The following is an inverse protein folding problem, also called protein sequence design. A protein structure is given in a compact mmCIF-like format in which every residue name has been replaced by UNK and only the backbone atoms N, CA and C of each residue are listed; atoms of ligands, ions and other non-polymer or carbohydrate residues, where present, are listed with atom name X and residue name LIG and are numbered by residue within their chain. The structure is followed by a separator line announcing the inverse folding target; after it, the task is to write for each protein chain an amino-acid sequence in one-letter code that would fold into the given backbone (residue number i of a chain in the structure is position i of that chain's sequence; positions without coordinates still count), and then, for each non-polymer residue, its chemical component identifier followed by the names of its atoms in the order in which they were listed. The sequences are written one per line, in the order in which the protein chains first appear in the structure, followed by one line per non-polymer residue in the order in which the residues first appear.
data_IF_161270955006
#
_entry.id   IF_161270955006
#
_cell.length_a   1.000
_cell.length_b   1.000
_cell.length_c   1.000
_cell.angle_alpha   90.00
_cell.angle_beta   90.00
_cell.angle_gamma   90.00
#
_symmetry.space_group_name_H-M   'P 1'
#
loop_
_entity.id
_entity.type
_entity.pdbx_description
1 polymer ?
#
# COMPACT_ATOMS: atom_id res chain seq x y z
N UNK A 1 12.08 7.00 8.01
CA UNK A 1 12.33 5.82 7.28
C UNK A 1 12.23 5.67 6.28
N UNK A 2 12.96 5.17 5.31
CA UNK A 2 12.90 5.21 3.96
C UNK A 2 11.52 4.66 3.37
N UNK A 3 10.99 4.54 2.27
CA UNK A 3 10.03 3.80 1.46
C UNK A 3 10.12 2.48 1.73
N UNK A 4 11.76 1.91 1.13
CA UNK A 4 11.93 0.67 1.05
C UNK A 4 12.02 -0.29 2.49
N UNK A 5 12.05 0.67 3.71
CA UNK A 5 11.98 0.31 4.59
C UNK A 5 11.12 -0.07 5.35
N UNK A 6 10.12 0.57 5.03
CA UNK A 6 7.88 0.85 5.20
C UNK A 6 7.53 -0.22 4.86
N UNK A 7 8.14 -1.02 3.06
CA UNK A 7 7.52 -1.93 2.57
C UNK A 7 8.06 -3.13 3.18
N UNK A 8 9.09 -3.26 4.09
CA UNK A 8 9.82 -4.44 4.76
C UNK A 8 8.91 -4.90 6.47
N UNK A 9 8.24 -3.52 6.72
CA UNK A 9 7.39 -3.55 7.94
C UNK A 9 6.00 -4.48 7.25
N UNK A 10 5.70 -4.29 5.89
CA UNK A 10 4.86 -5.75 5.87
C UNK A 10 4.90 -6.64 5.48
N UNK A 11 6.40 -7.17 5.22
CA UNK A 11 7.16 -8.49 4.85
C UNK A 11 8.17 -8.94 6.04
N UNK A 12 7.22 -8.57 7.59
CA UNK A 12 7.79 -9.04 8.70
C UNK A 12 6.81 -8.64 9.56
N UNK A 13 5.71 -9.14 9.60
CA UNK A 13 4.96 -8.98 11.07
C UNK A 13 5.18 -9.94 12.00
N UNK A 14 5.57 -9.11 13.17
CA UNK A 14 5.69 -10.18 13.93
C UNK A 14 4.33 -10.05 15.36
N UNK A 15 3.85 -11.01 15.16
CA UNK A 15 2.45 -10.95 15.53
C UNK A 15 2.52 -11.55 17.25
N UNK A 16 2.21 -11.51 18.45
CA UNK A 16 2.28 -12.34 19.23
C UNK A 16 0.32 -13.21 19.76
N UNK A 17 0.98 -14.41 19.90
CA UNK A 17 -0.09 -14.95 19.80
C UNK A 17 -0.84 -15.48 21.34
N UNK A 18 -1.90 -16.42 21.74
CA UNK A 18 -2.26 -16.19 22.96
C UNK A 18 -1.31 -16.81 23.97
N UNK A 19 -0.72 -17.82 23.65
CA UNK A 19 0.41 -18.12 24.82
C UNK A 19 1.82 -17.28 24.65
N UNK A 20 1.33 -16.12 24.66
CA UNK A 20 2.62 -15.34 24.40
C UNK A 20 3.91 -15.75 23.24
N UNK A 21 3.82 -16.97 22.80
CA UNK A 21 4.76 -17.00 21.56
C UNK A 21 4.55 -16.21 20.64
N UNK A 22 5.78 -15.50 19.74
CA UNK A 22 5.70 -14.92 18.34
C UNK A 22 5.06 -16.03 17.23
N UNK A 23 4.96 -15.39 16.24
CA UNK A 23 4.05 -16.01 14.91
C UNK A 23 4.58 -14.41 13.65
N UNK A 24 5.28 -14.87 12.75
CA UNK A 24 5.69 -13.72 11.48
C UNK A 24 4.67 -14.13 10.82
N UNK A 25 3.71 -12.85 9.81
CA UNK A 25 2.88 -13.10 8.76
C UNK A 25 3.32 -12.22 7.92
N UNK A 26 3.38 -12.10 6.70
CA UNK A 26 3.92 -11.58 5.56
C UNK A 26 2.53 -11.51 4.65
N UNK A 27 2.46 -9.79 4.17
CA UNK A 27 1.52 -9.34 3.30
C UNK A 27 1.33 -8.99 2.27
N UNK A 28 1.77 -9.31 1.21
CA UNK A 28 1.92 -9.55 -0.25
C UNK A 28 1.13 -9.08 -0.87
N UNK A 29 -0.50 -9.06 -0.50
CA UNK A 29 -1.20 -9.34 -1.75
C UNK A 29 -2.07 -7.54 -1.99
N UNK A 30 -2.14 -7.45 -3.39
CA UNK A 30 -2.53 -6.08 -3.17
C UNK A 30 -4.39 -6.80 -3.42
N UNK A 31 -4.86 -5.33 -2.94
CA UNK A 31 -5.86 -5.39 -2.64
C UNK A 31 -6.87 -6.38 -3.56
N UNK A 32 -7.91 -6.86 -2.71
CA UNK A 32 -9.14 -7.20 -3.20
C UNK A 32 -10.43 -6.79 -3.24
N UNK A 33 -11.18 -6.07 -3.76
CA UNK A 33 -12.29 -5.50 -3.20
C UNK A 33 -13.70 -6.87 -2.92
N UNK A 34 -14.22 -7.13 -1.93
CA UNK A 34 -15.34 -8.42 -1.92
C UNK A 34 -15.54 -8.34 -0.49
N UNK A 35 -16.77 -8.45 -0.46
CA UNK A 35 -17.77 -8.72 0.73
C UNK A 35 -17.20 -10.07 1.84
N UNK A 36 -16.40 -10.31 1.18
CA UNK A 36 -15.62 -12.05 2.02
C UNK A 36 -14.91 -11.41 3.56
N UNK A 37 -14.34 -9.91 2.88
CA UNK A 37 -13.11 -9.50 4.29
C UNK A 37 -14.12 -8.71 4.88
N UNK A 38 -15.05 -8.47 4.77
CA UNK A 38 -16.13 -7.51 5.57
C UNK A 38 -17.03 -8.56 6.35
N UNK A 39 -16.98 -9.47 5.77
CA UNK A 39 -17.21 -10.58 6.55
C UNK A 39 -17.04 -10.85 7.83
N UNK A 40 -15.49 -11.18 7.99
CA UNK A 40 -14.08 -11.84 8.40
C UNK A 40 -14.48 -10.95 9.29
N UNK A 41 -14.56 -9.47 8.99
CA UNK A 41 -14.49 -8.49 10.31
C UNK A 41 -15.75 -8.60 11.38
N UNK A 42 -16.50 -8.83 11.06
CA UNK A 42 -17.95 -8.97 11.54
C UNK A 42 -17.66 -10.25 12.76
N UNK A 43 -17.00 -11.23 12.10
CA UNK A 43 -17.04 -12.53 12.87
C UNK A 43 -15.83 -11.99 13.41
N UNK A 44 -14.72 -12.11 13.70
CA UNK A 44 -13.65 -11.78 14.54
C UNK A 44 -14.15 -10.52 15.94
N UNK A 45 -14.46 -9.58 15.14
CA UNK A 45 -15.33 -8.55 16.10
C UNK A 45 -16.07 -9.49 17.04
N UNK A 46 -17.03 -10.28 17.03
CA UNK A 46 -18.52 -10.78 17.06
C UNK A 46 -17.94 -11.95 18.52
N UNK A 47 -16.52 -12.18 18.17
CA UNK A 47 -15.86 -13.48 19.06
C UNK A 47 -15.26 -12.81 19.91
N UNK A 48 -14.77 -11.31 20.08
CA UNK A 48 -13.84 -10.31 20.84
C UNK A 48 -14.80 -10.05 22.14
N UNK A 49 -16.13 -9.41 21.16
CA UNK A 49 -17.19 -9.32 22.13
C UNK A 49 -17.93 -10.36 23.22
N UNK A 50 -17.55 -12.01 22.61
CA UNK A 50 -18.18 -12.87 23.63
C UNK A 50 -17.67 -13.57 24.39
N UNK A 51 -15.95 -13.79 24.33
CA UNK A 51 -15.39 -14.26 25.04
C UNK A 51 -14.69 -13.82 26.37
N UNK A 52 -15.51 -14.28 27.88
CA UNK A 52 -15.49 -14.04 28.72
C UNK A 52 -14.30 -14.36 29.21
N UNK A 53 -13.26 -13.98 28.97
CA UNK A 53 -11.55 -14.27 29.44
C UNK A 53 -11.46 -14.48 31.12
N UNK A 54 -9.99 -14.78 31.12
CA UNK A 54 -9.65 -15.07 32.93
C UNK A 54 -8.91 -13.68 32.50
N UNK A 55 -8.64 -12.97 33.82
CA UNK A 55 -8.29 -11.72 34.12
C UNK A 55 -6.76 -11.31 33.71
N UNK A 56 -5.74 -12.34 33.40
CA UNK A 56 -4.74 -11.98 32.89
C UNK A 56 -4.57 -11.54 31.34
N UNK A 57 -5.75 -12.40 30.69
CA UNK A 57 -6.07 -12.15 28.82
C UNK A 57 -6.74 -11.58 29.13
N UNK A 58 -7.74 -11.01 29.45
CA UNK A 58 -8.25 -9.79 29.92
C UNK A 58 -8.00 -8.74 29.88
N UNK A 59 -6.84 -8.33 30.14
CA UNK A 59 -5.98 -6.73 29.79
C UNK A 59 -5.58 -6.95 28.61
N UNK A 60 -4.78 -7.85 28.03
CA UNK A 60 -4.42 -7.61 26.73
C UNK A 60 -5.21 -7.46 25.83
N UNK A 61 -6.43 -8.67 26.20
CA UNK A 61 -7.04 -8.51 25.03
C UNK A 61 -8.25 -7.54 25.35
N UNK A 62 -8.58 -6.57 26.22
CA UNK A 62 -9.16 -5.21 25.82
C UNK A 62 -8.41 -4.72 25.59
N UNK A 63 -6.89 -4.23 25.54
CA UNK A 63 -6.53 -3.29 24.92
C UNK A 63 -6.39 -3.28 23.44
N UNK A 64 -6.25 -4.30 23.03
CA UNK A 64 -6.18 -5.14 21.54
C UNK A 64 -8.22 -5.06 20.94
N UNK A 65 -8.80 -4.97 21.76
CA UNK A 65 -10.00 -5.24 21.49
C UNK A 65 -10.41 -3.48 21.59
N UNK A 66 -10.05 -2.82 22.42
CA UNK A 66 -10.57 -1.07 22.69
C UNK A 66 -9.45 -0.69 21.23
N UNK A 67 -8.49 -1.66 21.21
CA UNK A 67 -7.62 -0.87 19.50
C UNK A 67 -8.29 -1.03 18.02
N UNK A 68 -9.41 -2.25 18.25
CA UNK A 68 -9.75 -3.33 17.29
C UNK A 68 -10.90 -2.46 17.01
N UNK A 69 -11.91 -2.43 18.24
CA UNK A 69 -13.23 -1.86 18.32
C UNK A 69 -13.77 -0.30 17.50
N UNK A 70 -12.63 0.50 17.79
CA UNK A 70 -12.72 1.58 16.62
C UNK A 70 -12.58 1.21 15.34
N UNK A 71 -14.59 0.57 15.59
CA UNK A 71 -15.36 0.46 14.34
C UNK A 71 -14.66 0.33 12.54
N UNK A 72 -14.22 1.43 12.38
CA UNK A 72 -13.33 1.86 11.14
C UNK A 72 -12.30 1.42 10.68
N UNK A 73 -11.40 0.87 12.07
CA UNK A 73 -10.14 -0.09 11.92
C UNK A 73 -10.16 -1.32 11.38
N UNK A 74 -10.62 -2.14 11.38
CA UNK A 74 -11.26 -3.09 11.13
C UNK A 74 -11.47 -3.56 10.08
N UNK A 75 -12.43 -2.93 9.44
CA UNK A 75 -13.12 -2.32 8.34
C UNK A 75 -11.87 -1.79 7.30
N UNK A 76 -11.03 -0.77 7.53
CA UNK A 76 -10.25 0.09 7.05
C UNK A 76 -8.93 -1.15 6.42
N UNK A 77 -8.59 -1.66 7.06
CA UNK A 77 -7.65 -2.65 7.24
C UNK A 77 -8.23 -4.00 5.60
N UNK A 78 -9.55 -4.45 5.98
CA UNK A 78 -10.33 -5.12 4.79
C UNK A 78 -10.71 -4.08 3.73
N UNK A 79 -10.23 -2.77 3.47
CA UNK A 79 -10.93 -2.09 2.33
C UNK A 79 -9.14 -1.79 1.82
N UNK A 80 -7.83 -2.29 2.31
CA UNK A 80 -6.75 -2.25 1.94
C UNK A 80 -5.90 -0.93 2.17
N UNK A 81 -6.47 -0.69 3.32
CA UNK A 81 -6.09 0.99 4.20
C UNK A 81 -5.17 0.82 5.51
N UNK A 82 -4.80 -0.90 5.47
CA UNK A 82 -4.67 -0.88 6.86
C UNK A 82 -2.79 -0.50 6.67
N UNK A 83 -2.10 -0.02 7.79
CA UNK A 83 -0.71 0.22 8.29
C UNK A 83 -0.07 -1.19 8.32
N UNK A 84 1.15 -1.56 8.40
CA UNK A 84 1.66 -2.17 9.36
C UNK A 84 1.05 -2.71 10.79
N UNK A 85 1.22 -1.77 11.68
CA UNK A 85 0.71 -1.77 12.90
C UNK A 85 -0.79 -1.73 13.20
N UNK A 86 -1.82 -1.62 12.13
CA UNK A 86 -2.88 -1.87 12.26
C UNK A 86 -3.31 -3.25 11.69
N UNK A 87 -2.60 -3.53 10.87
CA UNK A 87 -2.70 -5.08 11.01
C UNK A 87 -1.78 -5.92 11.63
N UNK A 88 -0.88 -6.07 11.91
CA UNK A 88 -0.38 -6.15 13.08
C UNK A 88 -1.68 -6.53 14.54
N UNK A 89 -2.10 -5.75 14.62
CA UNK A 89 -3.53 -5.60 15.71
C UNK A 89 -4.69 -6.17 15.47
N UNK A 90 -5.26 -6.50 14.25
CA UNK A 90 -5.57 -7.06 13.75
C UNK A 90 -5.58 -9.08 13.56
N UNK A 91 -4.41 -8.96 13.56
CA UNK A 91 -3.69 -10.18 13.16
C UNK A 91 -3.28 -10.56 14.98
N UNK A 92 -3.15 -10.40 15.94
CA UNK A 92 -3.17 -10.48 17.15
C UNK A 92 -4.60 -10.62 17.55
N UNK A 93 -5.57 -9.76 17.44
CA UNK A 93 -6.77 -10.60 17.51
C UNK A 93 -7.49 -11.84 17.11
N UNK A 94 -7.46 -11.68 16.13
CA UNK A 94 -7.47 -12.81 15.48
C UNK A 94 -6.94 -14.07 15.76
N UNK A 95 -5.53 -14.47 16.54
CA UNK A 95 -4.96 -15.21 17.23
C UNK A 95 -5.76 -15.61 18.44
N UNK A 96 -5.70 -14.57 18.81
CA UNK A 96 -6.66 -14.06 20.74
C UNK A 96 -8.23 -14.98 21.06
N UNK A 97 -8.75 -14.54 19.78
CA UNK A 97 -10.23 -15.03 19.41
C UNK A 97 -10.38 -16.54 18.98
N UNK A 98 -9.34 -16.99 18.78
CA UNK A 98 -9.58 -18.11 17.90
C UNK A 98 -10.19 -18.20 16.58
N UNK A 99 -10.00 -17.30 15.80
CA UNK A 99 -10.45 -16.83 14.75
C UNK A 99 -9.05 -17.63 13.32
N UNK A 100 -8.22 -17.58 14.32
CA UNK A 100 -6.87 -18.12 13.35
C UNK A 100 -6.49 -19.07 14.26
N UNK A 101 -6.01 -20.29 14.35
CA UNK A 101 -5.32 -21.31 14.90
C UNK A 101 -3.84 -20.61 15.32
N UNK A 102 -3.41 -20.98 16.62
CA UNK A 102 -2.25 -19.95 16.62
C UNK A 102 -0.96 -20.63 16.41
N UNK A 103 -0.79 -20.57 15.11
CA UNK A 103 0.39 -21.38 14.23
C UNK A 103 0.93 -20.67 12.86
N UNK A 104 2.20 -20.59 12.49
CA UNK A 104 2.78 -19.47 11.01
C UNK A 104 2.13 -19.98 10.17
N UNK A 105 1.37 -20.64 9.77
CA UNK A 105 0.75 -21.37 8.14
C UNK A 105 -0.51 -21.24 8.43
N UNK A 106 -1.37 -21.15 9.42
CA UNK A 106 -2.56 -20.70 9.26
C UNK A 106 -2.63 -19.11 9.61
N UNK A 107 -1.57 -18.21 10.20
CA UNK A 107 -1.81 -17.29 10.45
C UNK A 107 -1.51 -16.24 8.56
N UNK A 108 -0.77 -17.71 8.18
CA UNK A 108 -0.25 -16.60 6.41
C UNK A 108 -1.01 -17.37 5.54
N UNK A 109 -1.57 -18.08 5.97
CA UNK A 109 -2.92 -18.33 5.15
C UNK A 109 -4.47 -17.45 5.30
N UNK A 110 -4.78 -17.27 6.58
CA UNK A 110 -5.26 -16.03 6.71
C UNK A 110 -5.08 -14.33 5.73
N UNK A 111 -3.39 -14.00 5.95
CA UNK A 111 -2.97 -13.04 5.84
C UNK A 111 -3.68 -13.35 3.99
N UNK A 112 -3.03 -14.37 2.97
CA UNK A 112 -3.42 -14.64 1.91
C UNK A 112 -4.19 -13.84 1.73
N UNK A 113 -5.60 -15.19 2.38
CA UNK A 113 -6.96 -14.86 1.91
C UNK A 113 -7.91 -13.16 2.19
N UNK A 114 -7.00 -13.20 3.20
CA UNK A 114 -8.08 -11.52 3.95
C UNK A 114 -7.68 -10.73 3.81
N UNK A 115 -6.51 -10.38 3.82
CA UNK A 115 -5.30 -9.37 3.98
C UNK A 115 -4.84 -8.46 2.31
N UNK A 116 -4.94 -7.49 1.78
CA UNK A 116 -4.19 -6.92 1.07
C UNK A 116 -4.09 -5.32 1.18
N UNK A 117 -3.42 -4.58 1.15
CA UNK A 117 -2.96 -3.23 0.60
C UNK A 117 -3.28 -2.53 -0.84
N UNK A 118 -4.36 -1.78 -0.43
CA UNK A 118 -4.09 -0.66 -2.19
C UNK A 118 -3.49 0.55 -2.27
N UNK A 119 -2.90 0.70 -3.34
CA UNK A 119 -1.81 1.41 -3.79
C UNK A 119 -1.86 2.67 -2.80
N UNK A 120 -3.17 3.65 -2.80
CA UNK A 120 -3.49 4.84 -2.00
C UNK A 120 -3.22 4.33 -0.60
N UNK A 121 -3.73 3.01 0.35
CA UNK A 121 -3.54 2.98 1.56
C UNK A 121 -1.98 2.44 1.37
N UNK A 122 -1.58 1.69 0.93
CA UNK A 122 0.18 1.74 1.30
C UNK A 122 0.89 3.29 1.00
N UNK A 123 0.74 4.26 0.38
CA UNK A 123 1.26 5.47 0.07
C UNK A 123 0.56 6.20 1.61
N UNK A 124 -0.68 6.41 1.92
CA UNK A 124 -1.19 7.25 2.95
C UNK A 124 -0.67 6.31 4.12
N UNK A 125 -0.57 4.96 4.19
CA UNK A 125 -0.39 4.47 5.52
C UNK A 125 1.48 4.99 5.73
N UNK A 126 2.12 5.23 4.65
CA UNK A 126 3.80 5.67 4.70
C UNK A 126 3.98 6.89 5.32
N UNK A 127 2.90 7.99 5.00
CA UNK A 127 3.15 9.15 4.93
C UNK A 127 2.71 9.48 6.54
N UNK A 128 1.63 8.61 7.07
CA UNK A 128 1.09 8.61 8.82
C UNK A 128 2.10 8.32 9.10
N UNK A 129 2.46 7.20 9.36
CA UNK A 129 3.78 6.64 9.89
C UNK A 129 4.96 7.60 9.85
N UNK A 130 5.11 8.49 9.09
CA UNK A 130 5.94 9.69 8.98
C UNK A 130 5.56 10.74 10.01
N UNK A 131 4.05 11.00 10.53
CA UNK A 131 3.75 12.18 10.66
C UNK A 131 3.15 13.02 9.92
N UNK A 132 3.39 13.11 8.44
CA UNK A 132 3.28 14.12 7.23
C UNK A 132 1.61 14.37 7.19
N UNK A 133 0.93 13.35 7.39
CA UNK A 133 -0.46 13.24 7.18
C UNK A 133 -1.21 12.60 8.45
N UNK A 134 -2.61 13.36 8.52
CA UNK A 134 -3.49 12.72 10.00
C UNK A 134 -4.03 11.25 9.07
N UNK A 135 -4.84 11.07 10.36
CA UNK A 135 -5.75 9.84 10.32
C UNK A 135 -6.63 10.21 9.15
N UNK A 136 -7.00 11.05 9.04
CA UNK A 136 -8.19 11.32 7.67
C UNK A 136 -7.65 11.76 6.66
N UNK A 137 -6.63 12.28 6.35
CA UNK A 137 -6.05 12.98 5.15
C UNK A 137 -5.12 12.14 3.91
N UNK A 138 -5.64 12.34 2.38
CA UNK A 138 -4.74 12.02 1.52
C UNK A 138 -3.61 13.18 1.20
N UNK A 139 -2.65 11.84 1.19
CA UNK A 139 -1.03 12.52 0.57
C UNK A 139 -1.75 13.58 -0.37
N UNK A 140 -2.51 13.30 -1.31
CA UNK A 140 -2.96 13.42 -2.54
C UNK A 140 -3.44 15.34 -2.53
N UNK A 141 -4.34 15.23 -1.12
CA UNK A 141 -4.83 16.30 -1.32
C UNK A 141 -4.06 17.47 0.04
N UNK A 142 -2.70 17.25 -0.14
CA UNK A 142 -1.22 18.24 0.27
C UNK A 142 -0.61 18.45 -0.49
N UNK A 143 -0.27 17.39 -1.48
CA UNK A 143 0.89 17.61 -2.68
C UNK A 143 0.29 19.02 -3.56
N UNK A 144 1.68 19.89 -3.36
CA UNK A 144 1.09 20.80 -4.69
C UNK A 144 2.63 21.31 -5.42
N UNK A 145 2.19 22.24 -6.69
CA UNK A 145 3.15 21.64 -7.55
C UNK A 145 3.77 20.40 -8.05
N UNK A 146 4.57 20.38 -8.90
CA UNK A 146 5.37 19.52 -9.82
C UNK A 146 6.56 19.15 -9.95
N UNK A 147 7.23 18.48 -9.96
CA UNK A 147 8.75 17.95 -10.33
C UNK A 147 8.25 18.28 -12.31
N UNK A 148 9.34 19.42 -12.55
CA UNK A 148 9.37 19.55 -14.03
C UNK A 148 10.81 18.99 -14.73
N UNK A 149 11.71 19.06 -13.56
CA UNK A 149 13.10 18.23 -14.08
C UNK A 149 13.55 16.74 -13.24
N UNK A 150 13.67 16.13 -14.23
CA UNK A 150 14.12 14.49 -13.51
C UNK A 150 15.00 14.62 -12.54
N UNK A 151 16.48 15.73 -12.39
CA UNK A 151 17.21 15.41 -11.66
C UNK A 151 16.64 15.92 -10.15
N UNK A 152 15.25 16.70 -10.03
CA UNK A 152 14.51 17.38 -9.04
C UNK A 152 14.16 16.43 -8.34
N UNK A 153 13.91 15.45 -9.01
CA UNK A 153 12.85 14.07 -8.08
C UNK A 153 13.69 14.20 -7.07
N UNK A 154 12.90 13.55 -5.89
CA UNK A 154 13.79 13.76 -5.04
C UNK A 154 12.55 12.08 -3.69
N UNK A 155 13.59 11.38 -3.01
CA UNK A 155 13.22 10.22 -2.01
C UNK A 155 12.01 10.98 -1.12
N UNK A 156 10.81 9.89 -1.43
CA UNK A 156 9.43 9.98 -0.80
C UNK A 156 8.76 11.15 -1.75
N UNK A 157 9.29 12.17 -2.85
CA UNK A 157 8.31 12.15 -3.69
C UNK A 157 7.12 11.06 -4.73
N UNK A 158 6.05 11.72 -4.73
CA UNK A 158 4.74 10.70 -5.00
C UNK A 158 4.52 10.73 -6.38
N UNK A 159 4.57 9.98 -7.01
CA UNK A 159 4.02 9.47 -8.35
C UNK A 159 2.39 8.99 -8.41
N UNK A 160 2.18 9.53 -9.27
CA UNK A 160 0.76 9.46 -9.40
C UNK A 160 0.36 8.80 -11.15
N UNK A 161 -0.16 7.72 -11.90
CA UNK A 161 -0.10 7.18 -12.90
C UNK A 161 -1.95 7.41 -13.81
N UNK A 162 -1.22 8.11 -14.66
CA UNK A 162 -2.51 8.10 -15.49
C UNK A 162 -2.65 7.02 -16.69
N UNK A 163 -3.75 7.14 -17.17
CA UNK A 163 -3.98 5.58 -18.06
C UNK A 163 -4.04 6.08 -19.39
N UNK A 164 -4.09 7.31 -19.86
CA UNK A 164 -3.55 7.66 -21.37
C UNK A 164 -3.55 8.91 -21.30
N UNK A 165 -2.58 9.23 -22.62
CA UNK A 165 -2.02 10.37 -23.05
C UNK A 165 -2.96 10.27 -24.42
N UNK A 166 -3.89 11.49 -24.72
CA UNK A 166 -4.32 11.43 -25.95
C UNK A 166 -3.32 11.78 -26.99
N UNK A 167 -3.64 12.08 -28.28
CA UNK A 167 -2.67 12.29 -29.32
C UNK A 167 -2.54 13.74 -29.15
N UNK A 168 -2.87 14.44 -28.55
CA UNK A 168 -2.41 16.04 -28.33
C UNK A 168 -1.93 16.54 -27.21
N UNK A 169 -1.57 14.88 -26.32
CA UNK A 169 -0.55 15.54 -24.94
C UNK A 169 -1.75 15.40 -23.67
N UNK A 170 -3.28 15.77 -23.69
CA UNK A 170 -3.84 15.38 -23.13
C UNK A 170 -3.82 14.33 -22.12
N UNK A 171 -3.79 14.19 -20.67
CA UNK A 171 -4.18 13.48 -19.83
C UNK A 171 -5.28 12.74 -19.90
N UNK A 172 -5.79 11.92 -20.25
CA UNK A 172 -7.46 11.45 -20.42
C UNK A 172 -8.06 11.29 -19.00
N UNK A 173 -8.30 11.93 -18.36
CA UNK A 173 -8.81 11.48 -17.34
C UNK A 173 -9.47 10.25 -17.00
N UNK A 174 -9.08 9.05 -16.30
CA UNK A 174 -9.71 8.10 -16.65
C UNK A 174 -11.15 7.38 -17.44
N UNK A 175 -11.28 7.46 -18.49
CA UNK A 175 -12.41 7.68 -19.55
C UNK A 175 -13.48 6.38 -19.35
N UNK A 176 -14.31 6.04 -18.93
CA UNK A 176 -15.25 4.85 -18.80
C UNK A 176 -14.80 3.48 -18.23
N UNK A 177 -14.10 3.46 -17.79
CA UNK A 177 -13.50 2.40 -17.22
C UNK A 177 -13.88 2.30 -15.46
N UNK A 178 -13.96 3.08 -15.08
CA UNK A 178 -14.40 3.21 -13.13
C UNK A 178 -12.88 3.06 -12.57
N UNK A 179 -11.87 3.38 -13.36
CA UNK A 179 -9.96 2.68 -12.71
C UNK A 179 -10.06 4.03 -11.84
N UNK A 180 -9.74 3.58 -11.03
CA UNK A 180 -8.81 4.35 -9.71
C UNK A 180 -7.44 4.99 -10.24
N UNK A 181 -6.55 6.28 -10.48
CA UNK A 181 -5.28 6.35 -10.76
C UNK A 181 -4.49 5.24 -9.54
N UNK A 182 -3.18 5.29 -10.28
CA UNK A 182 -2.23 3.96 -9.19
C UNK A 182 -0.80 5.25 -8.96
N UNK A 183 -0.72 5.37 -7.63
CA UNK A 183 0.12 5.97 -6.37
C UNK A 183 1.20 5.17 -6.03
N UNK A 184 2.30 6.21 -5.78
CA UNK A 184 3.56 5.18 -5.45
C UNK A 184 4.16 6.44 -4.78
N UNK A 185 5.43 5.59 -4.28
CA UNK A 185 6.61 6.89 -3.41
C UNK A 185 7.86 6.18 -4.29
N UNK A 186 8.59 7.24 -4.65
CA UNK A 186 9.99 7.29 -4.72
C UNK A 186 10.88 7.23 -3.43
N UNK A 187 11.43 6.35 -3.62
CA UNK A 187 12.91 5.54 -2.40
C UNK A 187 13.85 5.90 -2.91
N UNK A 188 14.22 5.99 -4.10
CA UNK A 188 15.57 6.74 -4.39
C UNK A 188 15.30 7.26 -5.55
N UNK A 189 16.17 8.46 -5.86
CA UNK A 189 15.93 9.40 -6.82
C UNK A 189 16.57 8.87 -8.20
N UNK A 190 16.02 9.37 -9.69
CA UNK A 190 16.72 8.95 -10.54
C UNK A 190 18.23 8.91 -10.70
N UNK A 191 18.81 8.15 -11.13
CA UNK A 191 20.47 7.77 -10.70
C UNK A 191 21.00 7.82 -12.64
N UNK A 192 21.50 8.69 -13.74
CA UNK A 192 22.00 8.39 -15.40
C UNK A 192 22.83 7.21 -15.10
N UNK A 193 22.27 6.80 -16.31
CA UNK A 193 22.69 5.17 -16.71
C UNK A 193 23.29 5.59 -17.98
N UNK A 194 23.60 6.71 -18.58
CA UNK A 194 24.39 6.52 -20.22
C UNK A 194 23.13 6.86 -20.99
N UNK A 195 22.02 5.87 -20.91
CA UNK A 195 21.43 5.97 -21.85
C UNK A 195 19.61 6.65 -21.73
N UNK A 196 19.87 7.08 -20.81
CA UNK A 196 18.44 8.15 -20.36
C UNK A 196 18.29 9.07 -19.63
N UNK A 197 17.26 9.54 -18.86
CA UNK A 197 17.07 10.26 -18.10
C UNK A 197 16.90 9.74 -16.44
N UNK A 198 17.76 8.54 -16.68
CA UNK A 198 18.19 7.61 -15.40
C UNK A 198 17.00 7.20 -14.65
N UNK A 199 17.51 6.08 -13.63
CA UNK A 199 16.39 4.97 -13.08
C UNK A 199 16.07 5.27 -11.57
N UNK A 200 15.25 5.24 -11.44
CA UNK A 200 14.54 5.85 -10.27
C UNK A 200 14.09 4.24 -9.71
N UNK A 201 13.97 4.42 -8.26
CA UNK A 201 13.44 2.91 -7.32
C UNK A 201 12.30 3.56 -6.60
N UNK A 202 11.10 2.70 -6.86
CA UNK A 202 9.75 2.93 -6.50
C UNK A 202 9.17 2.14 -5.32
N UNK A 203 8.65 2.44 -4.37
CA UNK A 203 7.75 1.58 -3.33
C UNK A 203 6.35 1.73 -3.66
N UNK A 204 5.73 0.40 -3.92
CA UNK A 204 4.47 0.69 -4.80
C UNK A 204 3.42 -0.72 -3.74
N UNK A 205 1.74 -0.35 -3.74
CA UNK A 205 0.88 -1.62 -3.69
C UNK A 205 0.32 -1.56 -5.60
N UNK A 206 0.65 -2.90 -5.86
CA UNK A 206 0.09 -2.58 -7.36
C UNK A 206 -0.78 -3.95 -7.59
N UNK A 207 -1.60 -4.40 -8.85
CA UNK A 207 -2.12 -5.89 -8.75
C UNK A 207 -1.36 -6.17 -10.00
N UNK A 208 -1.47 -7.82 -10.23
CA UNK A 208 -0.89 -8.33 -11.19
C UNK A 208 0.75 -9.08 -10.65
N UNK A 209 1.12 -8.99 -9.10
CA UNK A 209 2.11 -9.54 -9.16
C UNK A 209 2.22 -9.76 -7.28
N UNK A 210 3.51 -9.71 -6.79
CA UNK A 210 3.86 -9.25 -5.69
C UNK A 210 2.82 -7.64 -5.09
N UNK A 211 2.09 -7.44 -4.71
CA UNK A 211 1.21 -6.62 -4.46
C UNK A 211 2.23 -5.86 -3.52
N UNK A 212 2.46 -5.57 -2.70
CA UNK A 212 3.32 -4.50 -2.08
C UNK A 212 5.02 -4.95 -2.29
N UNK A 213 5.67 -3.96 -3.51
CA UNK A 213 6.99 -4.13 -3.92
C UNK A 213 8.20 -2.93 -3.84
N UNK A 214 8.96 -3.42 -3.94
CA UNK A 214 10.18 -2.22 -4.21
C UNK A 214 10.24 -2.29 -5.96
N UNK A 215 11.08 -1.40 -6.81
CA UNK A 215 10.56 -1.78 -8.31
C UNK A 215 11.29 -0.52 -9.16
N UNK A 216 12.34 -0.87 -10.04
CA UNK A 216 13.32 -0.02 -10.49
C UNK A 216 12.10 0.61 -12.02
N UNK A 217 12.45 1.92 -11.70
CA UNK A 217 11.51 2.74 -13.03
C UNK A 217 12.38 3.25 -14.03
N UNK A 218 12.89 2.98 -15.09
CA UNK A 218 13.65 4.36 -15.99
C UNK A 218 12.85 5.34 -16.42
N UNK A 219 13.08 6.32 -16.70
CA UNK A 219 12.31 7.36 -17.11
C UNK A 219 12.95 7.79 -18.60
N UNK A 220 12.01 7.30 -20.00
CA UNK A 220 12.05 7.48 -21.17
C UNK A 220 11.88 8.36 -21.88
N UNK A 221 11.04 9.32 -21.28
CA UNK A 221 10.70 10.60 -21.78
C UNK A 221 9.91 11.70 -21.29
N UNK A 222 10.00 13.17 -21.47
CA UNK A 222 9.17 13.84 -21.07
C UNK A 222 8.38 14.53 -21.99
N UNK A 223 7.33 14.30 -21.69
CA UNK A 223 6.04 15.05 -22.50
C UNK A 223 5.92 16.57 -21.84
N UNK A 224 4.75 17.28 -22.22
CA UNK A 224 3.76 17.74 -21.82
C UNK A 224 2.01 17.95 -21.98
N UNK A 225 1.72 18.20 -20.84
CA UNK A 225 0.23 18.75 -21.94
C UNK A 225 0.17 20.08 -22.11
N UNK A 226 -1.51 20.36 -22.51
CA UNK A 226 -1.78 21.25 -23.17
C UNK A 226 -1.32 22.39 -21.86
N UNK A 227 -1.72 22.13 -20.71
CA UNK A 227 -1.31 23.36 -19.59
C UNK A 227 -0.03 23.46 -19.47
N UNK A 228 0.60 22.25 -20.16
CA UNK A 228 2.70 22.63 -19.78
C UNK A 228 2.66 22.18 -18.37
N UNK A 229 2.03 21.08 -18.15
CA UNK A 229 2.38 20.09 -17.18
C UNK A 229 3.28 18.76 -17.75
N UNK A 230 4.47 18.65 -16.53
CA UNK A 230 5.35 18.11 -17.12
C UNK A 230 4.70 16.27 -16.99
N UNK A 231 4.82 15.49 -18.04
CA UNK A 231 4.68 14.14 -17.92
C UNK A 231 5.38 13.08 -18.07
N UNK A 232 6.25 11.93 -17.19
CA UNK A 232 7.18 11.68 -17.92
C UNK A 232 6.92 9.80 -17.92
N UNK A 233 6.85 9.77 -19.05
CA UNK A 233 7.13 8.23 -19.71
C UNK A 233 8.26 7.36 -19.19
N UNK A 234 7.61 6.76 -18.20
CA UNK A 234 8.51 5.56 -17.73
C UNK A 234 8.34 4.41 -17.78
N UNK A 235 9.50 3.04 -17.91
CA UNK A 235 8.94 1.38 -17.82
C UNK A 235 9.64 1.01 -16.47
N UNK A 236 8.87 0.21 -16.08
CA UNK A 236 9.24 -0.58 -15.06
C UNK A 236 9.99 -1.66 -15.89
N UNK A 237 11.25 -2.39 -15.01
CA UNK A 237 12.19 -3.35 -14.89
C UNK A 237 12.01 -4.60 -14.89
N UNK A 238 10.55 -4.69 -14.81
CA UNK A 238 10.32 -5.98 -14.10
C UNK A 238 11.08 -7.48 -14.62
N UNK A 239 11.85 -7.74 -14.97
CA UNK A 239 12.41 -9.08 -15.87
C UNK A 239 11.57 -10.11 -15.10
N UNK A 240 10.93 -10.75 -15.82
CA UNK A 240 9.88 -12.23 -15.77
C UNK A 240 8.82 -12.49 -15.34
N UNK A 241 7.80 -10.80 -15.32
CA UNK A 241 6.54 -10.98 -15.56
C UNK A 241 5.80 -11.08 -16.84
N UNK A 242 6.11 -12.19 -17.61
CA UNK A 242 4.93 -12.02 -19.11
C UNK A 242 4.40 -10.89 -19.03
N UNK A 243 4.86 -10.06 -20.32
CA UNK A 243 4.10 -8.58 -21.05
C UNK A 243 2.84 -8.51 -20.71
N UNK A 244 2.26 -8.22 -19.66
CA UNK A 244 0.72 -8.25 -19.60
C UNK A 244 0.60 -7.67 -20.60
N UNK A 245 -0.35 -8.14 -20.94
CA UNK A 245 -1.12 -7.41 -22.42
C UNK A 245 -1.41 -6.63 -22.91
N UNK A 246 -1.21 -5.83 -21.95
CA UNK A 246 -1.63 -4.22 -21.93
C UNK A 246 -0.21 -3.88 -21.86
N UNK A 247 0.59 -2.74 -23.02
CA UNK A 247 1.26 -1.90 -22.86
C UNK A 247 -0.08 -0.72 -22.82
N UNK A 248 0.66 -0.79 -21.08
CA UNK A 248 -0.22 -0.05 -20.48
C UNK A 248 1.10 1.64 -20.62
N UNK A 249 0.95 2.15 -21.58
CA UNK A 249 1.65 3.42 -21.58
C UNK A 249 1.39 4.14 -19.80
N UNK A 250 2.73 3.79 -19.14
CA UNK A 250 3.38 4.03 -18.00
C UNK A 250 3.96 5.78 -17.94
N UNK A 251 2.42 6.64 -17.55
CA UNK A 251 2.45 8.08 -17.86
C UNK A 251 2.48 8.53 -16.73
N UNK A 252 3.26 9.07 -15.74
CA UNK A 252 3.36 9.82 -13.85
C UNK A 252 3.19 11.58 -14.21
N UNK A 253 3.19 11.75 -12.86
CA UNK A 253 3.07 13.05 -12.77
C UNK A 253 4.12 12.75 -11.64
N UNK A 254 5.12 13.67 -11.35
CA UNK A 254 5.66 13.28 -9.92
C UNK A 254 5.90 15.03 -8.90
N UNK A 255 4.73 14.64 -7.94
CA UNK A 255 4.53 15.62 -7.21
C UNK A 255 5.85 15.80 -5.96
N UNK A 256 6.46 16.73 -5.58
CA UNK A 256 7.02 16.96 -4.40
C UNK A 256 6.04 16.81 -3.14
N UNK A 257 7.04 15.78 -2.06
CA UNK A 257 6.76 15.60 -0.82
C UNK A 257 6.06 16.97 -0.45
N UNK A 258 4.68 17.32 0.69
CA UNK A 258 4.98 18.04 1.09
C UNK A 258 6.24 18.96 2.59
#
# INVERSE_FOLDING_TARGET
MNPSDFVKCYHGLTVTGRLGGTRTAQVYRYFMWGTKGLKKADEIKAKLEKDTLREGEVKRLASVAQASLKDGLIRRIFEGKGSPSDIKTLLEAALISEEVPDDTDSLQAFCDESIGVDCSGFVNAYFRTMNWIGESQSILDLVRGQRKDPTRIQPRDVLYWYSKVSETGKLLPTPDTGKVGHIAVVDSPPVSTGDGLGTMTVCESRGGGIGISTNQYSIKELLKDDDDHVIYRIDCSLKGLTKSKTDRDNYVRVYPCP
#
